data_IF_681782551642
#
_entry.id   IF_681782551642
#
_cell.length_a   1.000
_cell.length_b   1.000
_cell.length_c   1.000
_cell.angle_alpha   90.00
_cell.angle_beta   90.00
_cell.angle_gamma   90.00
#
_symmetry.space_group_name_H-M   'P 1'
#
loop_
_entity.id
_entity.type
_entity.pdbx_description
1 polymer ?
#
# COMPACT_ATOMS: atom_id res chain seq x y z
N UNK A 1 19.47 -5.03 13.89
CA UNK A 1 19.74 -5.79 12.32
C UNK A 1 18.55 -6.55 12.15
N UNK A 2 17.68 -6.12 10.84
CA UNK A 2 16.75 -7.14 10.06
C UNK A 2 17.89 -8.33 9.44
N UNK A 3 17.57 -9.19 9.62
CA UNK A 3 18.14 -10.86 9.23
C UNK A 3 17.37 -10.85 7.52
N UNK A 4 18.19 -10.78 6.68
CA UNK A 4 17.61 -11.22 5.33
C UNK A 4 16.90 -12.57 5.38
N UNK A 5 15.57 -11.74 5.71
CA UNK A 5 14.78 -12.92 4.90
C UNK A 5 13.99 -12.03 3.95
N UNK A 6 14.08 -13.21 2.91
CA UNK A 6 13.52 -13.22 1.42
C UNK A 6 12.01 -12.65 1.45
N UNK A 7 11.79 -11.41 0.40
CA UNK A 7 10.34 -11.04 1.06
C UNK A 7 9.06 -11.89 -0.25
N UNK A 8 8.58 -11.82 0.32
CA UNK A 8 7.37 -12.16 -0.49
C UNK A 8 5.98 -10.95 -0.89
N UNK A 9 5.74 -10.37 -2.20
CA UNK A 9 4.90 -9.54 -2.37
C UNK A 9 3.80 -10.01 -2.53
N UNK A 10 2.71 -9.55 -2.35
CA UNK A 10 1.26 -9.95 -2.69
C UNK A 10 0.36 -8.23 -2.90
N UNK A 11 -0.82 -8.81 -3.71
CA UNK A 11 -1.62 -7.66 -4.12
C UNK A 11 -2.54 -7.62 -2.55
N UNK A 12 -3.05 -6.97 -2.09
CA UNK A 12 -3.57 -6.04 -0.76
C UNK A 12 -4.79 -5.72 -1.26
N UNK A 13 -6.02 -5.77 -0.69
CA UNK A 13 -6.93 -4.89 -1.09
C UNK A 13 -6.60 -4.20 -0.16
N UNK A 14 -6.77 -2.43 -0.01
CA UNK A 14 -6.75 -1.84 1.44
C UNK A 14 -7.94 -1.20 1.53
N UNK A 15 -8.59 -0.64 2.78
CA UNK A 15 -9.08 0.37 2.92
C UNK A 15 -8.90 1.27 4.01
N UNK A 16 -9.03 2.53 3.39
CA UNK A 16 -8.09 4.26 3.92
C UNK A 16 -9.67 5.25 4.17
N UNK A 17 -9.14 5.43 5.31
CA UNK A 17 -9.96 6.51 5.63
C UNK A 17 -9.06 8.26 5.63
N UNK A 18 -9.63 9.02 4.89
CA UNK A 18 -9.04 10.31 4.58
C UNK A 18 -10.26 11.05 4.75
N UNK A 19 -9.83 11.58 6.19
CA UNK A 19 -11.04 12.68 6.71
C UNK A 19 -12.33 11.89 7.50
N UNK A 20 -13.36 11.58 6.44
CA UNK A 20 -15.07 11.46 6.76
C UNK A 20 -15.10 10.28 5.61
N UNK A 21 -14.40 9.95 4.67
CA UNK A 21 -14.40 9.30 3.55
C UNK A 21 -13.45 7.96 3.78
N UNK A 22 -13.92 7.18 2.97
CA UNK A 22 -13.11 5.83 3.26
C UNK A 22 -13.06 5.46 1.31
N UNK A 23 -11.89 4.78 1.07
CA UNK A 23 -10.90 4.86 0.07
C UNK A 23 -10.68 3.42 -0.13
N UNK A 24 -11.06 2.49 -1.22
CA UNK A 24 -10.67 1.33 -1.49
C UNK A 24 -9.77 0.95 -2.67
N UNK A 25 -8.84 0.35 -2.53
CA UNK A 25 -7.67 0.30 -3.35
C UNK A 25 -6.70 -0.95 -3.45
N UNK A 26 -6.34 -1.21 -4.29
CA UNK A 26 -5.01 -2.40 -4.32
C UNK A 26 -3.98 -2.36 -4.36
N UNK A 27 -3.31 -2.31 -3.21
CA UNK A 27 -1.93 -2.52 -3.01
C UNK A 27 -1.44 -3.45 -3.32
N UNK A 28 -0.24 -3.10 -1.97
CA UNK A 28 0.67 -4.74 -1.74
C UNK A 28 1.13 -4.83 -0.91
N UNK A 29 1.47 -6.13 0.15
CA UNK A 29 2.17 -6.65 1.21
C UNK A 29 3.49 -6.74 0.87
N UNK A 30 3.68 -7.00 1.90
CA UNK A 30 5.08 -7.09 2.02
C UNK A 30 5.45 -8.99 3.54
N UNK A 31 6.03 -9.94 3.15
CA UNK A 31 5.68 -10.92 3.91
C UNK A 31 7.01 -11.86 4.23
N UNK A 32 7.77 -12.02 4.85
CA UNK A 32 9.16 -12.72 5.52
C UNK A 32 8.80 -14.40 4.65
N UNK A 33 9.17 -14.82 3.86
CA UNK A 33 9.33 -15.95 3.00
C UNK A 33 9.28 -17.17 4.30
N UNK A 34 9.54 -17.00 5.31
CA UNK A 34 10.12 -18.00 6.03
C UNK A 34 9.15 -17.88 7.69
N UNK A 35 9.10 -17.01 7.86
CA UNK A 35 8.07 -16.79 9.28
C UNK A 35 6.65 -16.11 8.81
N UNK A 36 6.49 -15.80 7.42
CA UNK A 36 5.11 -14.60 7.33
C UNK A 36 4.80 -13.49 8.01
N UNK A 37 5.86 -12.88 8.90
CA UNK A 37 5.46 -11.61 9.58
C UNK A 37 5.80 -10.81 8.32
N UNK A 38 5.09 -9.26 8.65
CA UNK A 38 5.13 -8.16 7.45
C UNK A 38 6.53 -7.66 7.93
N UNK A 39 6.59 -6.86 6.56
CA UNK A 39 8.37 -6.59 6.28
C UNK A 39 8.01 -5.01 6.06
N UNK A 40 8.40 -4.53 6.62
CA UNK A 40 8.10 -2.93 6.10
C UNK A 40 9.51 -2.63 4.98
N UNK A 41 8.92 -2.64 3.90
CA UNK A 41 9.61 -2.64 2.68
C UNK A 41 9.11 -0.72 2.19
N UNK A 42 10.02 0.05 2.11
CA UNK A 42 9.77 1.72 1.35
C UNK A 42 8.95 2.20 0.19
N UNK A 43 9.80 0.69 -0.71
CA UNK A 43 9.11 1.17 -2.15
C UNK A 43 7.41 0.25 -2.15
N UNK A 44 7.17 -0.65 -1.29
CA UNK A 44 5.93 -0.74 -1.22
C UNK A 44 4.52 0.05 -0.50
N UNK A 45 4.87 0.55 0.64
CA UNK A 45 4.94 2.22 1.09
C UNK A 45 4.49 3.20 0.31
N UNK A 46 5.58 3.29 -0.75
CA UNK A 46 5.14 4.67 -1.76
C UNK A 46 4.08 4.33 -2.97
N UNK A 47 4.47 2.92 -3.14
CA UNK A 47 3.36 2.56 -4.44
C UNK A 47 2.06 2.74 -3.85
N UNK A 48 1.72 2.27 -2.24
CA UNK A 48 0.61 1.63 -1.84
C UNK A 48 0.05 3.03 -1.66
N UNK A 49 0.25 4.63 -1.19
CA UNK A 49 0.43 5.52 -0.97
C UNK A 49 0.43 6.34 -2.25
N UNK A 50 0.71 5.98 -3.38
CA UNK A 50 0.31 6.50 -4.58
C UNK A 50 -0.67 5.91 -5.07
N UNK A 51 -0.74 4.87 -5.38
CA UNK A 51 -2.55 4.11 -5.62
C UNK A 51 -3.52 4.37 -4.40
N UNK A 52 -3.20 4.75 -3.40
CA UNK A 52 -4.58 5.17 -2.75
C UNK A 52 -5.21 6.69 -3.07
N UNK A 53 -3.77 7.68 -3.35
CA UNK A 53 -3.99 9.26 -3.87
C UNK A 53 -4.79 9.38 -5.19
N UNK A 54 -3.93 8.17 -6.40
CA UNK A 54 -4.93 8.33 -7.56
C UNK A 54 -6.24 7.93 -7.32
N UNK A 55 -7.14 6.88 -6.48
CA UNK A 55 -8.03 6.80 -6.09
C UNK A 55 -9.14 8.09 -5.50
N UNK A 56 -7.99 8.73 -4.68
CA UNK A 56 -8.89 9.98 -3.97
C UNK A 56 -8.71 10.84 -4.76
N UNK A 57 -8.11 11.26 -5.92
CA UNK A 57 -7.84 12.38 -6.17
C UNK A 57 -9.10 12.13 -7.45
N UNK A 58 -8.93 10.60 -8.35
CA UNK A 58 -10.17 10.81 -9.18
C UNK A 58 -11.74 10.60 -8.55
N UNK A 59 -11.94 10.58 -7.25
CA UNK A 59 -13.31 10.54 -6.84
C UNK A 59 -13.41 11.91 -6.20
N UNK A 60 -12.55 12.66 -6.12
CA UNK A 60 -12.66 14.19 -5.68
C UNK A 60 -12.61 15.30 -7.50
N UNK A 61 -12.13 14.66 -8.18
CA UNK A 61 -12.50 15.35 -9.58
C UNK A 61 -11.00 15.78 -9.57
N UNK A 62 -9.61 15.69 -8.87
CA UNK A 62 -8.98 16.85 -8.61
C UNK A 62 -7.79 16.01 -10.17
N UNK A 63 -7.98 17.15 -10.64
CA UNK A 63 -6.84 16.83 -11.80
C UNK A 63 -5.71 17.39 -12.15
N UNK A 64 -4.56 16.44 -12.32
CA UNK A 64 -3.13 16.62 -12.09
C UNK A 64 -2.98 17.96 -13.00
N UNK A 65 -2.86 19.02 -13.04
CA UNK A 65 -2.12 20.07 -13.89
C UNK A 65 -0.85 19.40 -14.63
#
# INVERSE_FOLDING_TARGET
MQRRCSVHRRRKENDWKIRYFHYRNIGKEAKCAKCGAYVDVPEIGDSNLKALYDVYRKENGIISL
#
